data_IF_247664961919
#
_entry.id   IF_247664961919
#
_cell.length_a   1.000
_cell.length_b   1.000
_cell.length_c   1.000
_cell.angle_alpha   90.00
_cell.angle_beta   90.00
_cell.angle_gamma   90.00
#
_symmetry.space_group_name_H-M   'P 1'
#
loop_
_entity.id
_entity.type
_entity.pdbx_description
1 polymer ?
#
# COMPACT_ATOMS: atom_id res chain seq x y z
N UNK A 1 4.86 13.70 1.80
CA UNK A 1 5.29 13.52 3.02
C UNK A 1 6.85 14.24 2.93
N UNK A 2 6.49 15.45 3.96
CA UNK A 2 8.06 15.75 3.48
C UNK A 2 9.60 14.71 4.27
N UNK A 3 10.48 14.58 4.09
CA UNK A 3 11.60 14.23 4.42
C UNK A 3 11.77 14.95 5.91
N UNK A 4 11.16 14.46 7.06
CA UNK A 4 11.72 14.81 8.20
C UNK A 4 13.16 14.00 8.31
N UNK A 5 13.84 15.16 8.24
CA UNK A 5 15.40 14.67 8.65
C UNK A 5 15.13 14.24 10.22
N UNK A 6 15.64 13.49 10.47
CA UNK A 6 15.18 12.82 11.67
C UNK A 6 15.98 13.21 12.77
N UNK A 7 15.92 14.41 13.24
CA UNK A 7 16.26 14.87 14.30
C UNK A 7 15.27 15.05 15.34
N UNK A 8 14.80 13.73 15.66
CA UNK A 8 14.35 13.76 17.28
C UNK A 8 12.67 13.88 17.37
N UNK A 9 12.39 13.65 16.23
CA UNK A 9 10.81 14.21 16.83
C UNK A 9 10.35 12.44 17.34
N UNK A 10 10.18 12.30 18.45
CA UNK A 10 9.57 11.50 19.60
C UNK A 10 8.32 11.13 19.38
N UNK A 11 8.05 9.98 18.81
CA UNK A 11 6.25 9.64 18.52
C UNK A 11 5.26 10.03 19.71
N UNK A 12 5.90 10.07 21.22
CA UNK A 12 5.11 10.93 22.09
C UNK A 12 4.82 12.33 22.16
N UNK A 13 5.85 13.24 21.71
CA UNK A 13 5.49 14.38 21.65
C UNK A 13 4.43 14.78 20.69
N UNK A 14 4.76 13.94 19.18
CA UNK A 14 3.69 14.29 18.32
C UNK A 14 2.14 13.59 19.07
N UNK A 15 2.10 12.62 19.12
CA UNK A 15 0.61 11.72 19.81
C UNK A 15 0.06 13.16 21.16
N UNK A 16 0.99 13.17 21.92
CA UNK A 16 0.51 14.64 22.98
C UNK A 16 -0.16 15.70 22.25
N UNK A 17 0.72 16.24 21.46
CA UNK A 17 -0.14 17.16 20.54
C UNK A 17 -1.20 17.18 19.94
N UNK A 18 -1.47 16.07 19.90
CA UNK A 18 -3.53 15.32 18.81
C UNK A 18 -4.53 15.69 20.18
N UNK A 19 -5.34 16.10 19.48
CA UNK A 19 -7.01 15.81 20.05
C UNK A 19 -6.83 14.81 20.73
N UNK A 20 -7.28 14.74 22.00
CA UNK A 20 -8.41 13.42 22.54
C UNK A 20 -9.22 12.58 21.33
N UNK A 21 -9.00 11.67 21.07
CA UNK A 21 -9.84 10.86 19.87
C UNK A 21 -9.33 9.79 19.30
N UNK A 22 -9.88 9.09 18.25
CA UNK A 22 -9.58 7.52 17.77
C UNK A 22 -8.32 7.99 16.99
N UNK A 23 -7.83 8.92 16.34
CA UNK A 23 -6.50 9.16 15.96
C UNK A 23 -5.61 9.45 16.93
N UNK A 24 -5.41 9.85 17.77
CA UNK A 24 -4.38 9.87 19.21
C UNK A 24 -4.24 8.29 19.68
N UNK A 25 -5.68 8.00 19.90
CA UNK A 25 -5.88 6.27 20.69
C UNK A 25 -5.24 5.50 19.43
N UNK A 26 -5.25 5.60 18.22
CA UNK A 26 -4.81 5.00 17.33
C UNK A 26 -3.48 4.95 16.58
N UNK A 27 -2.35 6.06 17.13
CA UNK A 27 -1.44 6.72 17.25
C UNK A 27 -0.16 5.91 18.17
N UNK A 28 -1.30 6.14 19.34
CA UNK A 28 -0.60 4.94 21.08
C UNK A 28 -0.13 4.14 20.66
N UNK A 29 -1.30 3.49 20.05
CA UNK A 29 -1.27 1.80 19.57
C UNK A 29 -0.11 1.74 18.70
N UNK A 30 0.19 1.98 17.84
CA UNK A 30 1.22 1.94 16.96
C UNK A 30 2.69 2.36 17.35
N UNK A 31 2.44 3.37 18.55
CA UNK A 31 3.59 3.44 19.56
C UNK A 31 3.87 2.65 19.79
N UNK A 32 3.57 2.01 20.68
CA UNK A 32 3.33 0.81 21.83
C UNK A 32 3.83 -0.71 20.88
N UNK A 33 4.17 -0.48 19.62
CA UNK A 33 4.17 -1.38 18.32
C UNK A 33 2.99 -3.05 18.74
N UNK A 34 1.86 -2.61 19.10
CA UNK A 34 0.89 -3.65 19.26
C UNK A 34 0.28 -3.98 18.01
N UNK A 35 0.22 -3.19 17.17
CA UNK A 35 -0.08 -3.21 15.85
C UNK A 35 1.00 -3.58 14.39
N UNK A 36 0.36 -4.89 14.32
CA UNK A 36 1.30 -5.16 13.30
C UNK A 36 1.22 -4.80 11.87
N UNK A 37 2.32 -4.26 10.84
CA UNK A 37 1.89 -3.76 9.61
C UNK A 37 2.88 -4.70 8.77
N UNK A 38 2.06 -4.76 7.39
CA UNK A 38 2.88 -5.41 6.22
C UNK A 38 2.67 -4.78 5.42
N UNK A 39 4.22 -4.48 4.34
CA UNK A 39 4.26 -3.27 3.71
C UNK A 39 4.33 -3.91 2.37
N UNK A 40 3.61 -3.67 1.42
CA UNK A 40 4.30 -3.80 -0.12
C UNK A 40 5.00 -2.20 -0.32
N UNK A 41 6.08 -2.16 -0.55
CA UNK A 41 6.67 -0.84 -1.35
C UNK A 41 6.71 -0.52 -2.64
N UNK A 42 6.60 0.65 -2.64
CA UNK A 42 6.58 1.10 -4.50
C UNK A 42 7.61 0.30 -5.37
N UNK A 43 9.10 0.19 -5.12
CA UNK A 43 9.96 -0.17 -5.85
C UNK A 43 10.49 -1.69 -5.14
N UNK A 44 9.73 -2.14 -6.14
CA UNK A 44 9.91 -3.87 -5.98
C UNK A 44 11.22 -4.38 -6.51
N UNK A 45 11.96 -3.23 -7.57
CA UNK A 45 13.56 -3.73 -7.81
C UNK A 45 14.32 -3.78 -6.65
N UNK A 46 14.36 -3.39 -5.25
CA UNK A 46 14.74 -3.44 -4.54
C UNK A 46 14.89 -4.33 -3.66
N UNK A 47 13.71 -5.79 -3.93
CA UNK A 47 13.56 -7.02 -3.33
C UNK A 47 15.24 -7.96 -3.56
N UNK A 48 15.48 -7.93 -4.57
CA UNK A 48 16.50 -9.04 -5.21
C UNK A 48 18.01 -8.24 -4.75
N UNK A 49 17.75 -7.08 -4.19
CA UNK A 49 19.53 -6.64 -3.39
C UNK A 49 19.05 -6.50 -2.33
N UNK A 50 17.77 -6.58 -1.41
CA UNK A 50 17.58 -6.92 -0.24
C UNK A 50 17.73 -8.59 0.44
N UNK A 51 17.18 -9.51 -0.68
CA UNK A 51 17.02 -11.00 -0.36
C UNK A 51 18.16 -11.49 -1.56
N UNK A 52 18.64 -12.50 -1.41
CA UNK A 52 19.70 -12.96 -2.23
C UNK A 52 18.96 -14.62 -1.83
N UNK A 53 18.26 -15.05 -3.39
CA UNK A 53 17.40 -15.96 -3.38
C UNK A 53 16.92 -16.72 -4.61
N UNK A 54 15.89 -17.91 -4.69
CA UNK A 54 15.01 -17.68 -5.33
C UNK A 54 13.37 -17.65 -4.98
N UNK A 55 12.70 -17.28 -5.85
CA UNK A 55 10.84 -17.00 -5.07
C UNK A 55 10.72 -17.86 -4.47
N UNK A 56 10.70 -19.07 -4.16
CA UNK A 56 10.34 -20.27 -3.35
C UNK A 56 11.12 -19.79 -1.98
N UNK A 57 12.05 -19.41 -1.82
CA UNK A 57 13.02 -19.24 -0.61
C UNK A 57 12.36 -17.73 0.02
N UNK A 58 11.68 -17.18 -1.12
CA UNK A 58 11.84 -16.02 0.02
C UNK A 58 10.19 -15.88 0.42
N UNK A 59 9.63 -16.42 -0.27
CA UNK A 59 8.06 -17.00 -0.05
C UNK A 59 7.58 -17.81 0.99
N UNK A 60 8.94 -18.93 1.17
CA UNK A 60 8.58 -19.41 2.25
C UNK A 60 9.27 -19.07 3.59
N UNK A 61 9.96 -18.37 3.69
CA UNK A 61 10.59 -17.47 4.60
C UNK A 61 9.74 -16.74 5.24
N UNK A 62 8.51 -15.77 4.85
CA UNK A 62 7.51 -14.99 5.19
C UNK A 62 6.31 -15.62 5.42
N UNK A 63 6.47 -16.59 5.01
CA UNK A 63 4.49 -17.81 5.03
C UNK A 63 4.50 -17.79 6.83
N UNK A 64 3.86 -16.79 7.61
CA UNK A 64 3.50 -17.08 8.99
C UNK A 64 1.91 -17.10 9.06
N UNK A 65 1.29 -17.13 7.61
CA UNK A 65 -0.37 -17.50 7.39
C UNK A 65 -0.36 -18.86 7.49
N UNK A 66 0.78 -20.02 6.73
CA UNK A 66 0.46 -20.86 6.33
C UNK A 66 -0.21 -21.36 5.18
N UNK A 67 -0.60 -20.15 4.55
CA UNK A 67 -1.28 -19.79 3.22
C UNK A 67 -0.16 -20.48 1.57
N UNK A 68 0.82 -20.53 1.89
CA UNK A 68 2.03 -21.48 0.86
C UNK A 68 1.33 -20.97 -0.83
N UNK A 69 0.66 -22.84 -0.57
CA UNK A 69 0.34 -23.20 -1.47
C UNK A 69 -0.83 -22.54 -2.69
N UNK A 70 -1.75 -22.21 -1.38
CA UNK A 70 -2.90 -21.37 -2.20
C UNK A 70 -2.30 -19.77 -2.29
N UNK A 71 -1.92 -19.55 -2.04
CA UNK A 71 -0.76 -18.33 -2.38
C UNK A 71 -0.32 -18.26 -4.04
N UNK A 72 0.38 -19.39 -3.88
CA UNK A 72 1.11 -19.64 -5.14
C UNK A 72 0.06 -19.86 -6.23
N UNK A 73 -0.54 -20.86 -6.01
CA UNK A 73 -1.54 -20.88 -7.37
C UNK A 73 -2.42 -19.59 -7.18
N UNK A 74 -2.85 -18.71 -6.44
CA UNK A 74 -3.53 -18.05 -6.63
C UNK A 74 -3.41 -16.55 -7.19
N UNK A 75 -1.56 -16.79 -7.12
CA UNK A 75 -0.99 -15.13 -7.89
C UNK A 75 -0.06 -16.24 -9.07
N UNK A 76 -0.43 -17.35 -9.52
CA UNK A 76 0.37 -18.14 -10.73
C UNK A 76 1.48 -18.22 -10.70
N UNK A 77 2.35 -18.44 -9.65
CA UNK A 77 3.96 -17.92 -9.28
C UNK A 77 4.58 -19.72 -9.61
N UNK A 78 3.72 -20.76 -9.26
CA UNK A 78 4.33 -21.89 -9.72
C UNK A 78 5.44 -22.40 -10.68
N UNK A 79 5.65 -21.87 -12.12
CA UNK A 79 6.75 -21.73 -12.48
C UNK A 79 7.84 -20.77 -12.28
N UNK A 80 8.03 -19.83 -11.31
CA UNK A 80 8.79 -19.00 -10.82
C UNK A 80 9.65 -19.71 -9.79
N UNK A 81 9.29 -20.60 -8.85
CA UNK A 81 9.44 -20.29 -7.53
C UNK A 81 11.20 -20.88 -7.47
N UNK A 82 11.73 -21.90 -8.58
CA UNK A 82 13.14 -21.67 -8.86
C UNK A 82 14.40 -20.78 -9.02
N UNK A 83 13.38 -19.55 -9.91
CA UNK A 83 13.87 -18.63 -10.12
C UNK A 83 14.61 -17.97 -9.61
N UNK A 84 15.48 -17.22 -9.52
CA UNK A 84 16.15 -16.04 -8.73
C UNK A 84 15.39 -14.34 -8.84
N UNK A 85 15.41 -13.89 -7.68
CA UNK A 85 14.89 -12.56 -8.18
C UNK A 85 15.07 -11.61 -8.61
N UNK A 86 15.99 -11.77 -8.85
CA UNK A 86 17.05 -10.40 -10.21
C UNK A 86 16.65 -11.39 -11.81
N UNK A 87 16.24 -12.47 -11.63
CA UNK A 87 15.80 -12.99 -12.96
C UNK A 87 14.32 -12.55 -13.65
N UNK A 88 13.80 -12.28 -12.53
CA UNK A 88 12.15 -11.45 -13.20
C UNK A 88 12.27 -10.26 -13.82
N UNK A 89 11.04 -10.31 -13.96
CA UNK A 89 10.64 -9.39 -14.72
C UNK A 89 9.83 -8.45 -13.94
N UNK A 90 9.59 -6.96 -14.03
CA UNK A 90 8.92 -5.89 -13.34
C UNK A 90 7.51 -6.68 -13.06
N UNK A 91 6.75 -6.86 -13.86
CA UNK A 91 5.48 -7.56 -13.32
C UNK A 91 5.76 -8.87 -12.39
N UNK A 92 6.28 -10.02 -13.16
CA UNK A 92 6.61 -10.76 -11.99
C UNK A 92 7.16 -10.43 -10.98
N UNK A 93 7.62 -9.65 -10.75
CA UNK A 93 8.75 -9.58 -9.39
C UNK A 93 7.05 -8.86 -8.10
N UNK A 94 6.91 -7.76 -8.91
CA UNK A 94 5.25 -7.09 -8.17
C UNK A 94 4.40 -8.12 -7.67
N UNK A 95 3.93 -8.97 -8.70
CA UNK A 95 3.67 -10.35 -7.85
C UNK A 95 3.77 -11.25 -6.94
N UNK A 96 5.30 -11.27 -6.66
CA UNK A 96 5.75 -12.02 -5.58
C UNK A 96 5.72 -11.12 -4.58
N UNK A 97 6.07 -9.79 -5.01
CA UNK A 97 6.12 -8.70 -4.02
C UNK A 97 4.79 -8.79 -3.21
N UNK A 98 3.10 -8.76 -3.66
CA UNK A 98 2.33 -8.71 -3.21
C UNK A 98 2.11 -10.04 -2.50
N UNK A 99 2.37 -11.23 -3.07
CA UNK A 99 2.02 -12.08 -2.00
C UNK A 99 2.87 -12.59 -1.04
N UNK A 100 4.19 -11.90 -1.47
CA UNK A 100 5.08 -12.18 -0.15
C UNK A 100 4.38 -11.56 1.24
N UNK A 101 4.09 -9.89 1.05
CA UNK A 101 3.14 -9.19 1.69
C UNK A 101 1.84 -9.68 2.36
N UNK A 102 1.06 -10.46 1.61
CA UNK A 102 -0.14 -11.09 1.89
C UNK A 102 -0.11 -12.61 2.84
N UNK A 103 1.32 -13.12 3.18
CA UNK A 103 1.70 -14.26 3.10
C UNK A 103 2.22 -13.93 4.87
N UNK A 104 2.53 -12.59 5.22
CA UNK A 104 3.28 -12.21 6.56
C UNK A 104 1.42 -11.84 7.29
N UNK A 105 1.26 -12.33 8.52
CA UNK A 105 0.01 -12.20 9.75
C UNK A 105 0.22 -10.60 10.19
N UNK A 106 -0.41 -10.12 9.99
CA UNK A 106 -0.37 -8.46 10.00
C UNK A 106 -1.84 -7.99 10.23
N UNK A 107 -2.13 -7.14 11.15
CA UNK A 107 -3.46 -6.27 11.90
C UNK A 107 -3.79 -5.44 10.17
N UNK A 108 -2.98 -4.62 9.93
CA UNK A 108 -2.78 -3.40 8.40
C UNK A 108 -1.82 -3.57 7.81
N UNK A 109 -2.87 -3.97 6.44
CA UNK A 109 -1.90 -3.97 5.02
C UNK A 109 -1.49 -2.81 4.17
N UNK A 110 -0.50 -2.53 4.02
CA UNK A 110 -0.07 -1.56 3.11
C UNK A 110 0.32 -1.82 1.63
N UNK A 111 -0.29 -1.24 1.28
CA UNK A 111 0.19 -1.62 -0.76
C UNK A 111 0.50 -0.22 -1.34
N UNK A 112 1.46 -0.10 -1.83
CA UNK A 112 2.17 0.94 -2.46
C UNK A 112 2.16 0.92 -4.06
N UNK A 113 1.07 1.33 -4.99
CA UNK A 113 0.92 0.96 -6.13
C UNK A 113 1.18 -0.06 -6.72
N UNK A 114 0.22 -1.45 -6.20
CA UNK A 114 0.15 -2.32 -6.19
C UNK A 114 -0.05 -3.14 -8.17
N UNK A 115 -0.68 -2.33 -8.43
CA UNK A 115 -0.80 -2.41 -10.12
C UNK A 115 0.03 -1.79 -10.68
N UNK A 116 0.91 -1.35 -10.53
CA UNK A 116 2.07 -0.51 -11.29
C UNK A 116 2.80 -2.08 -12.22
N UNK A 117 3.27 -1.89 -13.37
CA UNK A 117 4.07 -3.43 -13.77
C UNK A 117 3.16 -4.27 -14.82
N UNK A 118 1.65 -4.11 -14.04
CA UNK A 118 0.90 -5.07 -14.43
C UNK A 118 0.20 -5.33 -15.82
N UNK A 119 -0.48 -5.77 -16.80
CA UNK A 119 -1.29 -5.39 -17.73
C UNK A 119 -2.52 -5.53 -16.74
N UNK A 120 -3.61 -5.77 -17.97
CA UNK A 120 -4.86 -5.30 -16.96
C UNK A 120 -5.38 -6.72 -16.58
N UNK A 121 -5.23 -7.53 -16.64
CA UNK A 121 -5.84 -9.30 -16.46
C UNK A 121 -5.15 -9.08 -15.27
N UNK A 122 -3.60 -8.89 -14.86
CA UNK A 122 -2.97 -9.23 -13.63
C UNK A 122 -3.53 -8.06 -12.54
N UNK A 123 -4.26 -6.88 -13.36
CA UNK A 123 -4.47 -5.88 -12.13
C UNK A 123 -5.63 -5.86 -11.24
N UNK A 124 -6.41 -6.50 -12.70
CA UNK A 124 -7.88 -6.88 -11.99
C UNK A 124 -8.11 -8.15 -10.94
N UNK A 125 -6.54 -9.34 -11.13
CA UNK A 125 -6.84 -10.08 -10.41
C UNK A 125 -5.93 -10.18 -9.25
N UNK A 126 -5.34 -8.78 -8.65
CA UNK A 126 -4.65 -7.98 -7.72
C UNK A 126 -5.99 -7.19 -7.07
N UNK A 127 -6.36 -6.77 -7.51
CA UNK A 127 -8.02 -6.35 -7.24
C UNK A 127 -8.56 -6.77 -6.35
N UNK A 128 -8.89 -7.81 -7.05
CA UNK A 128 -9.89 -8.78 -6.31
C UNK A 128 -9.32 -9.65 -5.04
N UNK A 129 -7.79 -9.96 -5.26
CA UNK A 129 -7.29 -10.31 -4.00
C UNK A 129 -7.45 -9.02 -2.60
N UNK A 130 -7.25 -8.23 -3.59
CA UNK A 130 -6.59 -7.12 -2.52
C UNK A 130 -8.32 -6.57 -1.41
N UNK A 131 -9.29 -7.08 -2.07
CA UNK A 131 -10.75 -6.99 -1.72
C UNK A 131 -10.96 -7.78 -0.89
N UNK A 132 -10.72 -9.24 -1.05
CA UNK A 132 -11.07 -10.36 -0.49
C UNK A 132 -10.35 -10.06 1.22
N UNK A 133 -8.90 -9.64 0.68
CA UNK A 133 -8.42 -9.90 2.63
C UNK A 133 -8.65 -8.37 3.18
N UNK A 134 -9.68 -7.66 2.48
CA UNK A 134 -9.94 -6.88 3.33
C UNK A 134 -11.43 -6.57 4.03
N UNK A 135 -12.22 -7.99 3.33
CA UNK A 135 -12.90 -8.45 4.42
C UNK A 135 -12.86 -9.36 5.48
N UNK A 136 -11.26 -9.16 6.06
CA UNK A 136 -10.29 -10.07 7.08
C UNK A 136 -9.55 -8.92 7.77
N UNK A 137 -9.09 -7.85 7.38
CA UNK A 137 -8.20 -7.48 7.26
C UNK A 137 -7.81 -5.31 7.18
N UNK A 138 -7.44 -4.94 8.10
CA UNK A 138 -7.35 -3.17 7.06
C UNK A 138 -6.71 -3.52 6.59
N UNK A 139 -7.08 -2.80 5.18
CA UNK A 139 -6.44 -2.09 3.89
C UNK A 139 -5.99 -1.18 3.68
N UNK A 140 -4.75 -0.54 3.16
CA UNK A 140 -4.69 0.48 3.10
C UNK A 140 -3.70 0.46 1.42
N UNK A 141 -4.31 1.35 0.42
CA UNK A 141 -3.69 1.69 -0.56
C UNK A 141 -3.52 2.93 -1.56
N UNK A 142 -2.39 3.06 -1.94
CA UNK A 142 -1.49 3.72 -2.53
C UNK A 142 -1.83 4.02 -4.06
N UNK A 143 -2.70 4.42 -4.50
CA UNK A 143 -3.01 4.05 -6.25
C UNK A 143 -2.92 5.77 -6.80
N UNK A 144 -2.61 5.40 -7.83
CA UNK A 144 -2.73 7.03 -8.71
C UNK A 144 -3.91 6.69 -10.19
N UNK A 145 -3.70 5.16 -10.84
CA UNK A 145 -4.48 4.68 -11.79
C UNK A 145 -6.27 4.83 -11.21
N UNK A 146 -7.06 5.97 -11.69
CA UNK A 146 -8.20 5.86 -11.50
C UNK A 146 -9.02 4.58 -11.20
N UNK A 147 -8.62 4.12 -12.53
CA UNK A 147 -9.69 3.12 -13.13
C UNK A 147 -9.64 1.71 -12.24
N UNK A 148 -8.54 1.49 -11.43
CA UNK A 148 -8.01 0.35 -10.73
C UNK A 148 -8.71 1.13 -8.84
N UNK A 149 -8.39 2.19 -8.66
CA UNK A 149 -9.15 3.01 -7.42
C UNK A 149 -10.71 3.06 -7.71
N UNK A 150 -11.33 3.15 -8.73
CA UNK A 150 -12.85 3.13 -8.35
C UNK A 150 -13.27 1.64 -8.28
N UNK A 151 -12.52 0.58 -8.61
CA UNK A 151 -12.92 -0.96 -8.55
C UNK A 151 -12.34 -0.90 -7.19
N UNK A 152 -11.04 -0.90 -6.41
CA UNK A 152 -10.60 -1.99 -5.41
C UNK A 152 -10.78 -0.59 -4.06
N UNK A 153 -11.37 0.58 -4.41
CA UNK A 153 -11.57 0.98 -2.58
C UNK A 153 -13.10 1.95 -2.65
N UNK A 154 -14.01 1.85 -1.55
CA UNK A 154 -14.80 2.26 -0.95
C UNK A 154 -14.72 3.95 -0.71
N UNK A 155 -13.56 4.14 0.14
CA UNK A 155 -12.93 5.27 0.45
C UNK A 155 -11.70 6.04 0.04
N UNK A 156 -11.72 6.61 -0.26
CA UNK A 156 -10.40 7.45 -0.99
C UNK A 156 -10.16 8.59 -0.17
N UNK A 157 -8.80 9.41 0.42
CA UNK A 157 -8.23 10.48 0.66
C UNK A 157 -7.48 10.88 -0.95
N UNK A 158 -7.80 12.28 -1.48
CA UNK A 158 -6.79 12.88 -1.90
C UNK A 158 -5.35 13.63 -1.21
N UNK A 159 -4.16 13.04 -1.70
CA UNK A 159 -3.24 13.46 -1.04
C UNK A 159 -2.79 14.45 -2.47
N UNK A 160 -2.75 15.66 -2.14
CA UNK A 160 -1.83 17.03 -2.92
C UNK A 160 -1.33 17.90 -2.19
N UNK A 161 -0.01 18.66 -2.86
CA UNK A 161 0.97 19.00 -2.71
C UNK A 161 2.31 19.41 -3.21
N UNK A 162 3.24 20.31 -2.72
CA UNK A 162 4.36 20.64 -3.67
C UNK A 162 4.87 20.52 -2.43
N UNK A 163 6.11 19.20 -2.98
CA UNK A 163 7.46 19.18 -2.76
C UNK A 163 8.41 20.02 -2.34
N UNK A 164 8.91 19.81 -0.60
CA UNK A 164 9.10 20.66 -0.16
C UNK A 164 8.69 22.29 0.28
N UNK A 165 7.40 22.31 -0.12
CA UNK A 165 6.47 23.26 0.34
C UNK A 165 5.24 23.36 1.34
N UNK A 166 4.56 22.12 0.99
CA UNK A 166 2.92 21.90 1.71
C UNK A 166 3.13 20.66 1.11
N UNK A 167 2.11 19.88 1.98
CA UNK A 167 0.94 18.81 1.77
C UNK A 167 -0.22 18.58 2.65
N UNK A 168 -1.12 18.41 1.74
CA UNK A 168 -2.64 18.62 2.13
C UNK A 168 -3.20 17.09 2.08
N UNK A 169 -3.90 16.39 3.27
CA UNK A 169 -4.68 15.07 3.01
C UNK A 169 -5.77 15.26 3.57
N UNK A 170 -6.68 15.00 2.03
CA UNK A 170 -8.47 15.34 2.56
C UNK A 170 -8.77 14.42 3.41
N UNK A 171 -9.95 14.66 4.01
CA UNK A 171 -10.83 13.24 4.78
C UNK A 171 -11.68 12.23 3.85
N UNK A 172 -11.61 11.33 3.81
CA UNK A 172 -12.10 10.24 3.36
C UNK A 172 -13.32 10.80 2.64
N UNK A 173 -13.56 10.49 1.32
CA UNK A 173 -14.54 10.50 0.61
C UNK A 173 -15.26 9.10 -0.20
N UNK A 174 -16.34 9.07 -0.51
CA UNK A 174 -16.63 7.78 -1.67
C UNK A 174 -15.66 8.21 -3.04
N UNK A 175 -15.15 6.61 -3.14
CA UNK A 175 -14.24 6.80 -4.02
C UNK A 175 -14.56 7.48 -5.34
N UNK A 176 -15.92 7.44 -5.90
CA UNK A 176 -16.36 8.05 -7.38
C UNK A 176 -16.31 9.56 -6.85
N UNK A 177 -17.11 10.42 -5.23
CA UNK A 177 -17.04 11.53 -5.48
C UNK A 177 -14.85 12.32 -5.40
N UNK A 178 -14.31 11.71 -4.70
CA UNK A 178 -12.57 11.53 -4.81
C UNK A 178 -12.33 11.93 -6.66
N UNK A 179 -12.57 10.86 -7.61
CA UNK A 179 -12.58 10.91 -8.50
C UNK A 179 -12.64 11.89 -8.99
N UNK A 180 -14.24 12.12 -9.40
CA UNK A 180 -14.86 13.35 -9.76
C UNK A 180 -14.22 14.93 -9.17
N UNK A 181 -14.03 15.10 -8.30
CA UNK A 181 -13.02 16.54 -7.63
C UNK A 181 -11.52 15.79 -7.67
N UNK A 182 -11.12 15.05 -8.44
CA UNK A 182 -9.48 15.11 -9.08
C UNK A 182 -9.29 15.39 -10.46
N UNK A 183 -10.40 15.09 -10.96
CA UNK A 183 -10.64 15.07 -12.77
C UNK A 183 -10.79 16.56 -12.77
N UNK A 184 -12.14 16.88 -11.88
CA UNK A 184 -12.39 18.77 -11.83
C UNK A 184 -11.02 19.45 -11.56
N UNK A 185 -10.03 19.02 -11.09
CA UNK A 185 -9.23 19.71 -10.48
C UNK A 185 -9.54 20.91 -9.59
N UNK A 186 -10.92 20.45 -8.73
CA UNK A 186 -10.71 21.36 -7.34
C UNK A 186 -11.63 20.76 -6.10
N UNK A 187 -11.41 21.16 -5.35
CA UNK A 187 -11.74 20.82 -3.55
C UNK A 187 -12.37 21.55 -3.21
N UNK A 188 -13.99 21.63 -3.66
CA UNK A 188 -14.80 22.60 -3.52
C UNK A 188 -14.69 23.09 -1.55
N UNK A 189 -14.73 21.98 -0.77
CA UNK A 189 -14.92 21.82 0.60
C UNK A 189 -13.42 22.77 0.86
N UNK A 190 -12.22 22.72 0.66
CA UNK A 190 -10.89 23.53 0.87
C UNK A 190 -10.71 25.03 0.25
N UNK A 191 -11.83 25.21 -0.93
CA UNK A 191 -11.46 26.29 -1.47
C UNK A 191 -10.26 26.40 -2.45
N UNK A 192 -9.71 25.11 -2.63
CA UNK A 192 -8.16 24.38 -3.17
C UNK A 192 -8.68 24.56 -5.07
N UNK A 193 -7.53 24.66 -5.47
CA UNK A 193 -7.48 24.71 -7.22
C UNK A 193 -6.32 23.62 -7.35
N UNK A 194 -7.03 22.11 -7.86
CA UNK A 194 -5.76 21.60 -7.92
C UNK A 194 -4.99 21.59 -9.79
N UNK A 195 -5.35 22.59 -9.99
CA UNK A 195 -5.04 22.68 -11.69
C UNK A 195 -4.02 23.93 -11.60
N UNK A 196 -3.53 24.13 -10.95
CA UNK A 196 -2.53 25.82 -10.84
C UNK A 196 -1.36 25.01 -10.11
N UNK A 197 -0.67 24.23 -10.56
CA UNK A 197 0.61 23.61 -10.04
C UNK A 197 1.95 23.14 -11.28
#
# INVERSE_FOLDING_TARGET
LGEFESSECIWEDVIETLPRGELRDFLSELNESTVKVALKPQYVDHIPKAFKGNVGKLLSSVNERGLYDEMIKKFGLGHLLERNLDQLSGGELQRVAICATLLKKADVYFFDEPSSYLDIYERMRIVRIIQELSESARVIVIEHDLAVLDVIADLTHIVYGKKGAFGIFTPARTTRKAINAYIEGYLVEQNLSLIHI
#
